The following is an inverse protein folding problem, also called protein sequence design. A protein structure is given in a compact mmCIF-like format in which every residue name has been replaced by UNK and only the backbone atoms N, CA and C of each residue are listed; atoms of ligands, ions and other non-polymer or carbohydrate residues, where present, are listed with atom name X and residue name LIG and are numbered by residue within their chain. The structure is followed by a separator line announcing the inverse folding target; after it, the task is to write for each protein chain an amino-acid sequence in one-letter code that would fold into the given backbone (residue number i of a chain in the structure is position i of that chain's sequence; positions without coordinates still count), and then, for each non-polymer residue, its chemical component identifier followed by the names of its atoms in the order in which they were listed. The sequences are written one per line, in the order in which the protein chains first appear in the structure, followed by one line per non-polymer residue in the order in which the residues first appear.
data_IF_352484481812
#
_entry.id   IF_352484481812
#
_cell.length_a   1.000
_cell.length_b   1.000
_cell.length_c   1.000
_cell.angle_alpha   90.00
_cell.angle_beta   90.00
_cell.angle_gamma   90.00
#
_symmetry.space_group_name_H-M   'P 1'
#
loop_
_entity.id
_entity.type
_entity.pdbx_description
1 polymer ?
#
# COMPACT_ATOMS: atom_id res chain seq x y z
N UNK A 1 -2.78 4.36 12.06
CA UNK A 1 -1.57 3.72 11.02
C UNK A 1 -0.39 3.71 11.80
N UNK A 2 -0.03 2.84 11.48
CA UNK A 2 1.50 2.61 11.93
C UNK A 2 2.54 1.86 11.17
N UNK A 3 3.85 2.25 10.95
CA UNK A 3 4.64 2.14 9.77
C UNK A 3 4.89 0.24 10.52
N UNK A 4 5.41 -0.91 9.49
CA UNK A 4 5.75 -1.83 9.63
C UNK A 4 6.84 -2.18 8.93
N UNK A 5 7.34 -1.57 7.52
CA UNK A 5 8.50 -1.74 7.03
C UNK A 5 8.55 -0.70 5.65
N UNK A 6 9.40 -0.58 5.28
CA UNK A 6 9.54 -0.09 3.70
C UNK A 6 11.04 -0.89 2.87
N UNK A 7 10.46 -0.95 1.59
CA UNK A 7 11.07 -1.79 1.22
C UNK A 7 11.07 -0.60 -0.48
N UNK A 8 13.34 -0.82 -0.67
CA UNK A 8 13.32 -0.41 -1.94
C UNK A 8 13.00 -1.82 -3.00
N UNK A 9 12.28 -1.10 -3.70
CA UNK A 9 12.41 -1.63 -4.86
C UNK A 9 13.02 -1.78 -6.26
N UNK A 10 13.57 -2.65 -7.21
CA UNK A 10 14.28 -2.54 -7.67
C UNK A 10 14.36 -1.83 -9.24
N UNK A 11 13.26 -1.41 -9.35
CA UNK A 11 12.60 -0.31 -10.40
C UNK A 11 12.92 0.87 -9.73
N UNK A 12 13.26 1.74 -8.43
CA UNK A 12 13.47 2.50 -7.85
C UNK A 12 12.20 3.07 -6.97
N UNK A 13 11.49 2.00 -7.14
CA UNK A 13 10.14 2.74 -6.46
C UNK A 13 10.29 1.93 -4.98
N UNK A 14 9.78 3.21 -4.05
CA UNK A 14 10.06 2.71 -2.42
C UNK A 14 8.47 1.94 -2.35
N UNK A 15 7.94 0.94 -1.62
CA UNK A 15 6.93 0.39 -1.40
C UNK A 15 6.65 0.76 0.30
N UNK A 16 6.22 1.28 1.02
CA UNK A 16 5.81 1.44 2.27
C UNK A 16 4.60 0.64 2.82
N UNK A 17 4.79 -0.35 3.64
CA UNK A 17 3.50 -1.02 4.10
C UNK A 17 3.40 -0.58 5.96
N UNK A 18 2.23 -0.42 5.91
CA UNK A 18 1.45 0.23 7.02
C UNK A 18 0.06 -0.79 7.95
N UNK A 19 0.39 -0.75 9.25
CA UNK A 19 -0.79 -1.42 9.93
C UNK A 19 -1.72 -0.44 9.85
N UNK A 20 -2.93 -1.14 9.45
CA UNK A 20 -4.34 -0.32 9.56
C UNK A 20 -5.10 -0.80 11.16
N UNK A 21 -5.03 -2.45 11.04
CA UNK A 21 -5.34 -3.03 12.15
C UNK A 21 -6.25 -1.90 13.33
N UNK A 22 -7.30 -2.43 13.53
CA UNK A 22 -8.30 -1.55 14.40
C UNK A 22 -9.42 -2.58 15.05
N UNK A 23 -9.49 -2.48 16.51
CA UNK A 23 -11.05 -3.48 17.46
C UNK A 23 -11.89 -2.88 16.69
N UNK A 24 -12.98 -3.79 17.17
CA UNK A 24 -14.34 -3.90 16.06
C UNK A 24 -15.52 -4.33 17.04
N UNK A 25 -14.78 -5.14 18.16
CA UNK A 25 -15.85 -5.74 19.31
C UNK A 25 -14.68 -5.75 20.51
N UNK A 26 -15.25 -6.71 21.76
CA UNK A 26 -14.25 -6.19 23.07
C UNK A 26 -13.23 -7.24 22.72
N UNK A 27 -12.91 -8.40 22.03
CA UNK A 27 -12.38 -9.26 21.36
C UNK A 27 -11.92 -9.56 20.12
N UNK A 28 -12.56 -8.57 19.31
CA UNK A 28 -12.32 -8.56 17.62
C UNK A 28 -12.21 -7.80 17.26
N UNK A 29 -10.86 -7.84 16.33
CA UNK A 29 -10.43 -7.32 15.61
C UNK A 29 -10.83 -6.60 13.76
N UNK A 30 -10.68 -5.81 13.15
CA UNK A 30 -9.86 -5.95 12.03
C UNK A 30 -8.91 -6.04 11.82
N UNK A 31 -8.07 -7.10 10.79
CA UNK A 31 -6.56 -6.79 10.52
C UNK A 31 -6.60 -6.48 9.31
N UNK A 32 -6.13 -5.08 9.11
CA UNK A 32 -5.75 -4.31 7.87
C UNK A 32 -4.34 -4.03 7.60
N UNK A 33 -4.10 -4.29 6.31
CA UNK A 33 -2.43 -3.65 5.64
C UNK A 33 -2.32 -2.46 4.48
N UNK A 34 -1.70 -1.65 4.75
CA UNK A 34 -1.95 -1.39 3.11
C UNK A 34 -0.37 -1.07 2.98
N UNK A 35 -0.52 -1.00 1.28
CA UNK A 35 0.70 -1.43 0.63
C UNK A 35 1.10 -0.03 -0.19
N UNK A 36 1.75 0.42 0.00
CA UNK A 36 1.66 2.05 -0.46
C UNK A 36 2.81 2.07 -1.53
N UNK A 37 2.90 2.65 -2.99
CA UNK A 37 4.05 3.33 -3.71
C UNK A 37 3.44 4.85 -3.54
N UNK A 38 4.81 5.31 -3.05
CA UNK A 38 4.43 7.48 -3.66
C UNK A 38 4.99 7.12 -5.21
N UNK A 39 4.49 7.76 -6.23
CA UNK A 39 4.91 7.86 -7.49
C UNK A 39 4.71 9.38 -7.79
N UNK A 40 6.32 10.02 -8.16
CA UNK A 40 6.32 11.24 -8.80
C UNK A 40 5.72 11.28 -10.15
N UNK A 41 4.65 12.28 -10.06
CA UNK A 41 3.92 12.56 -11.67
C UNK A 41 5.13 13.48 -12.56
N UNK A 42 5.46 12.94 -13.41
CA UNK A 42 6.25 13.55 -14.70
C UNK A 42 5.48 13.66 -15.53
N UNK A 43 5.82 14.87 -16.38
CA UNK A 43 5.23 15.66 -17.61
C UNK A 43 5.65 14.24 -18.50
N UNK A 44 6.73 13.41 -18.55
CA UNK A 44 6.68 12.79 -19.52
C UNK A 44 6.04 11.31 -19.62
N UNK A 45 5.36 11.18 -18.75
CA UNK A 45 4.25 10.13 -18.53
C UNK A 45 2.79 10.12 -19.42
N UNK A 46 2.50 11.58 -20.26
CA UNK A 46 1.72 12.12 -20.83
C UNK A 46 2.28 12.45 -21.91
N UNK A 47 0.91 11.89 -23.35
CA UNK A 47 1.52 12.19 -24.39
C UNK A 47 1.18 13.81 -24.17
N UNK A 48 0.29 14.67 -23.83
CA UNK A 48 -0.22 16.00 -23.90
C UNK A 48 0.48 16.80 -22.65
N UNK A 49 0.89 17.93 -22.54
CA UNK A 49 1.25 19.25 -21.76
C UNK A 49 -0.14 19.57 -20.51
N UNK A 50 -1.23 19.57 -21.88
CA UNK A 50 -2.08 19.81 -20.51
C UNK A 50 -3.00 18.30 -20.11
N UNK A 51 -2.53 17.72 -20.14
CA UNK A 51 -3.30 16.76 -19.59
C UNK A 51 -2.20 16.29 -18.16
N UNK A 52 -0.96 16.45 -18.33
CA UNK A 52 -0.12 16.14 -17.24
C UNK A 52 -0.48 17.91 -16.45
N UNK A 53 -0.74 19.20 -16.62
CA UNK A 53 -1.59 19.97 -15.68
C UNK A 53 -2.26 19.94 -14.95
N UNK A 54 -3.42 19.69 -16.35
CA UNK A 54 -4.95 19.09 -15.25
C UNK A 54 -4.50 18.41 -13.94
N UNK A 55 -3.53 16.75 -14.59
CA UNK A 55 -3.35 15.97 -13.48
C UNK A 55 -2.92 16.70 -11.71
N UNK A 56 -1.76 16.72 -12.60
CA UNK A 56 -0.91 18.07 -11.11
C UNK A 56 -1.83 19.32 -10.42
N UNK A 57 -2.69 19.71 -11.16
CA UNK A 57 -3.75 20.87 -10.68
C UNK A 57 -4.63 20.10 -9.73
N UNK A 58 -5.08 18.93 -10.07
CA UNK A 58 -6.03 18.30 -9.13
C UNK A 58 -5.68 17.68 -7.62
N UNK A 59 -4.36 16.29 -8.12
CA UNK A 59 -3.97 15.87 -7.58
C UNK A 59 -2.66 15.99 -6.98
N UNK A 60 -1.65 17.20 -7.20
CA UNK A 60 -0.42 17.45 -6.93
C UNK A 60 0.74 16.68 -7.79
N UNK A 61 1.89 17.00 -7.64
CA UNK A 61 3.24 16.25 -7.93
C UNK A 61 3.36 14.77 -7.56
N UNK A 62 2.49 14.30 -6.57
CA UNK A 62 3.07 12.95 -6.09
C UNK A 62 1.62 11.92 -6.62
N UNK A 63 1.44 10.69 -6.66
CA UNK A 63 0.21 9.79 -6.60
C UNK A 63 0.71 8.92 -5.81
N UNK A 64 -0.19 8.15 -4.71
CA UNK A 64 0.04 7.36 -4.21
C UNK A 64 -0.79 6.23 -4.76
N UNK A 65 0.06 4.70 -5.22
CA UNK A 65 -0.51 3.67 -5.35
C UNK A 65 -1.05 3.00 -3.44
N UNK A 66 -2.22 2.46 -3.40
CA UNK A 66 -1.84 1.54 -2.59
C UNK A 66 -2.99 0.47 -2.72
N UNK A 67 -2.73 -0.55 -2.36
CA UNK A 67 -3.14 -2.11 -2.29
C UNK A 67 -3.51 -2.13 -0.80
N UNK A 68 -4.38 -2.91 -0.73
CA UNK A 68 -5.11 -3.17 1.03
C UNK A 68 -5.26 -4.60 0.63
N UNK A 69 -5.05 -5.45 1.57
CA UNK A 69 -5.29 -6.54 2.53
C UNK A 69 -6.11 -6.40 3.59
N UNK A 70 -7.24 -7.34 3.67
CA UNK A 70 -8.18 -7.40 4.87
C UNK A 70 -8.39 -8.61 5.76
N UNK A 71 -8.35 -8.67 6.83
CA UNK A 71 -9.65 -9.82 7.56
C UNK A 71 -9.99 -9.28 8.39
N UNK A 72 -11.78 -9.14 8.58
CA UNK A 72 -12.55 -9.19 9.12
C UNK A 72 -12.69 -9.96 10.30
N UNK A 73 -13.47 -9.37 11.12
CA UNK A 73 -13.65 -10.51 12.94
C UNK A 73 -12.72 -11.08 13.24
N UNK A 74 -11.23 -10.99 13.11
CA UNK A 74 -10.32 -11.43 14.00
C UNK A 74 -10.35 -11.99 15.56
N UNK A 75 -10.02 -12.64 16.10
CA UNK A 75 -10.04 -13.00 17.64
C UNK A 75 -8.58 -11.70 17.53
N UNK A 76 -8.57 -11.25 19.11
CA UNK A 76 -7.39 -10.47 19.54
C UNK A 76 -6.32 -11.38 19.56
N UNK A 77 -6.52 -12.94 19.83
CA UNK A 77 -5.40 -13.31 20.20
C UNK A 77 -4.42 -14.02 19.22
N UNK A 78 -5.56 -14.14 17.77
CA UNK A 78 -4.95 -14.40 16.17
C UNK A 78 -4.67 -12.92 15.04
N UNK A 79 -4.49 -11.77 15.80
CA UNK A 79 -4.16 -10.52 15.47
C UNK A 79 -2.86 -10.46 14.68
N UNK A 80 -1.74 -11.28 15.45
CA UNK A 80 -0.96 -10.98 14.80
C UNK A 80 -0.24 -12.08 14.39
N UNK A 81 -1.24 -13.89 14.11
CA UNK A 81 -0.54 -14.88 13.09
C UNK A 81 -1.17 -14.03 11.51
N UNK A 82 -2.86 -13.56 12.04
CA UNK A 82 -3.38 -12.86 10.58
C UNK A 82 -2.64 -11.73 10.05
N UNK A 83 -2.01 -11.25 10.86
CA UNK A 83 -0.91 -9.57 10.65
C UNK A 83 0.16 -10.50 9.16
N UNK A 84 0.40 -11.31 9.89
CA UNK A 84 1.75 -11.86 8.97
C UNK A 84 1.38 -12.88 7.75
N UNK A 85 -0.21 -13.72 7.94
CA UNK A 85 -0.10 -14.31 6.76
C UNK A 85 -0.56 -13.14 5.76
N UNK A 86 -1.30 -12.02 5.83
CA UNK A 86 -1.46 -11.18 4.90
C UNK A 86 -0.30 -10.70 4.09
N UNK A 87 0.91 -10.03 5.29
CA UNK A 87 2.22 -9.28 4.90
C UNK A 87 2.67 -10.94 3.68
N UNK A 88 2.57 -11.76 4.16
CA UNK A 88 3.45 -12.92 3.62
C UNK A 88 2.73 -13.08 2.27
N UNK A 89 1.45 -13.44 2.28
CA UNK A 89 0.76 -13.44 0.82
C UNK A 89 0.82 -12.35 -0.28
N UNK A 90 1.28 -11.09 0.42
CA UNK A 90 1.39 -9.72 -0.36
C UNK A 90 2.86 -10.21 -1.31
N UNK A 91 3.77 -10.24 -0.63
CA UNK A 91 5.17 -10.26 -0.41
C UNK A 91 5.34 -11.63 -1.46
N UNK A 92 4.68 -12.16 -1.77
CA UNK A 92 4.71 -13.77 -2.59
C UNK A 92 3.75 -13.25 -3.50
N UNK A 93 2.64 -12.83 -3.75
CA UNK A 93 1.76 -12.52 -4.90
C UNK A 93 1.89 -11.68 -5.90
N UNK A 94 2.24 -10.40 -4.77
CA UNK A 94 1.87 -9.25 -5.79
C UNK A 94 3.25 -8.44 -5.79
N UNK A 95 4.40 -8.50 -4.64
CA UNK A 95 5.41 -7.85 -4.58
C UNK A 95 6.47 -7.88 -6.56
N UNK A 96 6.53 -8.57 -6.62
CA UNK A 96 7.42 -8.92 -8.49
C UNK A 96 6.69 -8.00 -8.95
N UNK A 97 5.29 -8.20 -9.24
CA UNK A 97 4.45 -7.12 -10.11
C UNK A 97 4.86 -5.45 -9.76
N UNK A 98 5.03 -5.06 -8.77
CA UNK A 98 5.32 -3.51 -8.08
C UNK A 98 6.51 -3.28 -8.37
N UNK A 99 7.54 -4.52 -8.46
CA UNK A 99 9.28 -4.58 -8.55
C UNK A 99 9.72 -4.60 -9.73
N UNK A 100 8.57 -5.06 -11.11
CA UNK A 100 8.66 -5.15 -12.34
C UNK A 100 9.03 -3.45 -12.64
N UNK A 101 9.67 -3.31 -14.00
CA UNK A 101 10.04 -1.90 -15.42
C UNK A 101 8.33 -2.42 -15.84
#
# INVERSE_FOLDING_TARGET
MELIETINLPNGLTLTIYNLTRRIAADTVKVELSFQVKIEVLESFFASPADYLQLKNIFGGELTYDHKLERSFVSDAEEAVVRSELLETFKKNSLHYLSSP
#
